data_IF_326544996865
#
_entry.id   IF_326544996865
#
_cell.length_a   1.000
_cell.length_b   1.000
_cell.length_c   1.000
_cell.angle_alpha   90.00
_cell.angle_beta   90.00
_cell.angle_gamma   90.00
#
_symmetry.space_group_name_H-M   'P 1'
#
loop_
_entity.id
_entity.type
_entity.pdbx_description
1 polymer ?
#
# COMPACT_ATOMS: atom_id res chain seq x y z
N UNK A 1 -18.43 8.41 12.99
CA UNK A 1 -18.36 6.95 11.51
C UNK A 1 -17.10 6.93 11.08
N UNK A 2 -16.86 5.44 10.25
CA UNK A 2 -16.05 5.53 10.09
C UNK A 2 -15.68 4.54 8.19
N UNK A 3 -14.73 4.79 7.46
CA UNK A 3 -14.71 4.18 6.38
C UNK A 3 -13.47 2.86 6.61
N UNK A 4 -14.39 1.64 5.40
CA UNK A 4 -13.82 0.51 5.05
C UNK A 4 -13.52 0.52 3.96
N UNK A 5 -11.80 -0.24 3.95
CA UNK A 5 -11.45 -0.34 2.43
C UNK A 5 -11.53 -1.78 2.04
N UNK A 6 -12.09 -2.61 1.53
CA UNK A 6 -12.42 -4.02 1.03
C UNK A 6 -11.25 -4.19 -0.17
N UNK A 7 -10.59 -5.08 0.10
CA UNK A 7 -9.02 -5.34 -0.64
C UNK A 7 -9.31 -6.15 -2.23
N UNK A 8 -10.56 -7.14 -1.66
CA UNK A 8 -10.91 -7.82 -2.43
C UNK A 8 -12.10 -7.04 -3.22
N UNK A 9 -12.62 -5.95 -3.21
CA UNK A 9 -13.45 -5.64 -4.34
C UNK A 9 -13.84 -3.93 -3.88
N UNK A 10 -12.64 -3.28 -3.40
CA UNK A 10 -12.26 -1.88 -3.71
C UNK A 10 -12.37 -1.63 -5.37
N UNK A 11 -13.00 -0.37 -5.40
CA UNK A 11 -13.27 0.08 -6.91
C UNK A 11 -11.39 1.01 -7.74
N UNK A 12 -11.13 1.58 -6.26
CA UNK A 12 -9.50 1.94 -6.53
C UNK A 12 -8.46 1.10 -6.48
N UNK A 13 -8.82 -0.37 -6.79
CA UNK A 13 -7.63 -1.20 -6.78
C UNK A 13 -6.85 -1.44 -7.73
N UNK A 14 -7.36 -0.92 -9.35
CA UNK A 14 -6.39 -0.16 -10.38
C UNK A 14 -5.81 0.44 -10.16
N UNK A 15 -6.22 1.57 -9.61
CA UNK A 15 -5.13 2.90 -9.17
C UNK A 15 -3.99 2.75 -8.17
N UNK A 16 -4.59 1.77 -6.82
CA UNK A 16 -3.27 1.60 -6.06
C UNK A 16 -1.77 0.17 -6.18
N UNK A 17 -2.62 -0.33 -7.07
CA UNK A 17 -1.56 -1.16 -7.38
C UNK A 17 -0.81 -0.77 -8.71
N UNK A 18 -1.30 0.17 -9.45
CA UNK A 18 -0.27 0.89 -10.45
C UNK A 18 0.13 2.04 -10.09
N UNK A 19 0.06 2.54 -8.80
CA UNK A 19 0.55 3.70 -7.85
C UNK A 19 1.72 3.06 -7.66
N UNK A 20 1.92 2.26 -6.75
CA UNK A 20 2.65 1.25 -5.93
C UNK A 20 3.76 0.46 -7.18
N UNK A 21 2.96 0.34 -8.09
CA UNK A 21 4.03 -0.43 -9.37
C UNK A 21 5.29 0.77 -10.00
N UNK A 22 4.14 1.85 -9.63
CA UNK A 22 5.25 3.54 -10.73
C UNK A 22 6.58 4.11 -9.84
N UNK A 23 5.93 3.41 -8.06
CA UNK A 23 6.98 3.70 -6.79
C UNK A 23 8.24 2.50 -6.84
N UNK A 24 7.41 1.58 -7.05
CA UNK A 24 8.37 -0.03 -7.14
C UNK A 24 9.24 -0.23 -8.07
N UNK A 25 8.65 -0.06 -9.48
CA UNK A 25 9.40 -0.40 -10.72
C UNK A 25 11.03 -0.73 -10.82
N UNK A 26 11.37 0.41 -10.25
CA UNK A 26 12.92 0.50 -10.19
C UNK A 26 13.65 -0.63 -9.22
N UNK A 27 12.97 -0.96 -8.24
CA UNK A 27 13.51 -2.19 -7.50
C UNK A 27 13.14 -3.11 -8.02
N UNK A 28 12.66 -3.46 -9.00
CA UNK A 28 12.66 -4.85 -9.67
C UNK A 28 11.23 -5.43 -9.25
N UNK A 29 10.43 -4.94 -8.79
CA UNK A 29 8.81 -5.24 -8.48
C UNK A 29 8.11 -5.24 -9.99
N UNK A 30 7.33 -6.58 -10.67
CA UNK A 30 6.61 -6.52 -11.54
C UNK A 30 5.06 -5.94 -11.30
N UNK A 31 4.33 -5.65 -11.91
CA UNK A 31 2.67 -5.45 -12.13
C UNK A 31 2.02 -6.65 -10.73
N UNK A 32 2.18 -7.75 -12.17
CA UNK A 32 1.85 -9.18 -10.91
C UNK A 32 2.50 -9.15 -9.26
N UNK A 33 3.20 -8.38 -9.05
CA UNK A 33 3.81 -8.10 -7.51
C UNK A 33 2.89 -7.23 -6.91
N UNK A 34 3.10 -6.53 -7.53
CA UNK A 34 2.26 -5.08 -6.86
C UNK A 34 0.41 -5.29 -6.67
N UNK A 35 -0.03 -6.00 -8.03
CA UNK A 35 -1.09 -6.29 -7.49
C UNK A 35 -1.21 -6.86 -6.49
N UNK A 36 -0.86 -8.12 -6.14
CA UNK A 36 -0.66 -9.06 -5.16
C UNK A 36 -0.43 -8.53 -4.04
N UNK A 37 0.49 -7.43 -3.69
CA UNK A 37 0.83 -6.75 -2.57
C UNK A 37 -0.03 -5.49 -1.84
N UNK A 38 -0.77 -4.99 -2.85
CA UNK A 38 -2.06 -4.38 -2.61
C UNK A 38 -3.51 -5.08 -1.82
N UNK A 39 -3.55 -6.26 -2.66
CA UNK A 39 -4.59 -7.37 -2.24
C UNK A 39 -3.79 -7.94 -0.15
N UNK A 40 -2.74 -8.24 -0.44
CA UNK A 40 -2.74 -8.43 0.74
C UNK A 40 -2.12 -8.40 2.07
N UNK A 41 -1.66 -6.85 1.55
CA UNK A 41 -1.11 -5.99 2.62
C UNK A 41 -1.71 -4.60 2.82
N UNK A 42 -2.57 -4.70 4.02
CA UNK A 42 -3.36 -3.28 4.79
C UNK A 42 -2.52 -2.15 4.59
N UNK A 43 -1.21 -2.36 5.06
CA UNK A 43 0.13 -1.79 5.18
C UNK A 43 0.14 -0.76 3.68
N UNK A 44 0.65 -1.69 2.71
CA UNK A 44 0.52 -0.97 1.52
C UNK A 44 -0.29 -0.12 1.04
N UNK A 45 -1.89 -0.48 1.34
CA UNK A 45 -3.20 0.10 1.22
C UNK A 45 -2.93 1.90 1.91
N UNK A 46 -2.26 1.20 3.17
CA UNK A 46 -2.80 2.52 3.46
C UNK A 46 -1.52 3.52 3.36
N UNK A 47 -0.42 3.23 2.99
CA UNK A 47 0.74 3.81 2.61
C UNK A 47 0.15 4.88 1.49
N UNK A 48 -0.32 3.93 0.50
CA UNK A 48 -0.92 4.48 -0.74
C UNK A 48 -2.07 5.67 -0.60
N UNK A 49 -2.93 5.51 0.34
CA UNK A 49 -3.91 6.22 0.80
C UNK A 49 -3.15 7.82 0.68
N UNK A 50 -2.29 7.48 2.06
CA UNK A 50 -1.51 8.81 2.93
C UNK A 50 -0.95 9.28 0.80
N UNK A 51 -0.28 8.58 0.63
CA UNK A 51 0.93 9.11 -0.67
C UNK A 51 0.13 10.06 -1.79
N UNK A 52 -1.38 9.22 -1.75
CA UNK A 52 -2.62 9.88 -2.58
C UNK A 52 -3.21 10.77 -1.77
N UNK A 53 -3.34 11.22 -0.41
CA UNK A 53 -3.87 12.19 -0.15
C UNK A 53 -5.13 12.40 0.59
N UNK A 54 -5.35 10.90 0.59
CA UNK A 54 -6.71 10.29 0.76
C UNK A 54 -6.62 10.57 2.55
N UNK A 55 -5.57 10.27 2.77
CA UNK A 55 -5.63 10.51 4.14
C UNK A 55 -4.03 11.29 4.67
N UNK A 56 -4.08 11.89 6.02
CA UNK A 56 -3.19 12.85 6.29
C UNK A 56 -2.04 11.83 6.78
N UNK A 57 -2.31 10.82 7.49
CA UNK A 57 -1.30 10.11 8.23
C UNK A 57 -1.94 8.45 8.23
N UNK A 58 -0.79 7.81 8.73
CA UNK A 58 -1.44 6.23 9.15
C UNK A 58 -0.75 5.54 10.06
N UNK A 59 -1.59 4.49 10.98
CA UNK A 59 -0.63 3.93 11.59
C UNK A 59 -0.81 2.41 11.52
N UNK A 60 0.39 1.49 11.53
CA UNK A 60 0.48 0.10 11.08
C UNK A 60 0.98 -0.49 11.95
N UNK A 61 1.64 -1.85 12.22
CA UNK A 61 2.03 -3.02 12.87
C UNK A 61 1.94 -3.20 13.80
N UNK A 62 0.28 -3.14 14.35
CA UNK A 62 -0.13 -3.89 15.08
C UNK A 62 -0.22 -5.55 14.60
N UNK A 63 -0.13 -6.18 13.64
CA UNK A 63 0.27 -7.41 13.45
C UNK A 63 1.29 -7.44 12.48
N UNK A 64 2.14 -8.25 12.91
CA UNK A 64 3.45 -8.49 11.56
C UNK A 64 4.96 -8.03 12.78
N UNK A 65 6.34 -8.35 11.93
CA UNK A 65 7.25 -7.75 12.29
C UNK A 65 7.57 -6.26 12.32
N UNK A 66 7.73 -5.35 12.68
CA UNK A 66 8.50 -4.21 12.25
C UNK A 66 8.80 -3.79 11.01
N UNK A 67 10.16 -4.69 10.62
CA UNK A 67 10.83 -4.48 9.05
C UNK A 67 10.02 -5.26 8.19
N UNK A 68 8.69 -5.73 8.20
CA UNK A 68 7.72 -5.95 7.37
C UNK A 68 6.74 -4.61 6.59
N UNK A 69 6.48 -3.82 8.23
CA UNK A 69 5.88 -2.82 8.08
C UNK A 69 6.74 -1.66 7.28
N UNK A 70 8.26 -1.77 7.64
CA UNK A 70 9.23 -0.94 7.51
C UNK A 70 10.01 -0.72 5.93
N UNK A 71 9.89 -2.05 5.38
CA UNK A 71 10.06 -2.10 3.87
C UNK A 71 9.21 -1.69 3.11
N UNK A 72 8.13 -1.29 3.00
CA UNK A 72 6.89 -0.86 2.89
C UNK A 72 6.92 0.90 2.84
N UNK A 73 7.04 1.40 3.97
CA UNK A 73 7.02 3.16 4.34
C UNK A 73 8.08 3.50 3.79
N UNK A 74 9.47 2.82 3.83
CA UNK A 74 10.57 3.52 3.96
C UNK A 74 10.87 4.04 2.44
N UNK A 75 10.54 2.94 1.56
CA UNK A 75 10.41 3.30 -0.12
C UNK A 75 9.78 4.54 -0.52
N UNK A 76 8.24 4.85 -0.10
CA UNK A 76 7.00 5.35 -0.13
C UNK A 76 7.47 6.97 0.23
N UNK A 77 8.26 7.18 1.49
CA UNK A 77 7.99 8.27 2.10
C UNK A 77 9.80 8.95 2.65
N UNK A 78 10.88 8.01 2.46
CA UNK A 78 12.17 9.05 2.52
C UNK A 78 12.53 7.32 3.98
#
# INVERSE_FOLDING_TARGET
DFEIVNNESDPRFKEYWSEYYQLMKRRGITQEQAQRAVISNTTVIGAIMVHRGEADAMICGTIGEYHDHYRVVQPLFG
#
